data_IF_780292682463
#
_entry.id   IF_780292682463
#
_cell.length_a   1.000
_cell.length_b   1.000
_cell.length_c   1.000
_cell.angle_alpha   90.00
_cell.angle_beta   90.00
_cell.angle_gamma   90.00
#
_symmetry.space_group_name_H-M   'P 1'
#
loop_
_entity.id
_entity.type
_entity.pdbx_description
1 polymer ?
#
# COMPACT_ATOMS: atom_id res chain seq x y z
N UNK A 1 -4.46 9.95 8.02
CA UNK A 1 -2.88 9.74 8.46
C UNK A 1 -2.61 8.38 8.43
N UNK A 2 -2.09 8.00 7.55
CA UNK A 2 -1.65 6.52 6.76
C UNK A 2 -0.16 6.84 8.20
N UNK A 3 -0.18 5.36 8.96
CA UNK A 3 0.89 5.16 9.73
C UNK A 3 1.43 3.33 9.29
N UNK A 4 2.55 2.84 10.07
CA UNK A 4 2.39 1.47 9.97
C UNK A 4 1.39 0.75 10.56
N UNK A 5 1.03 -0.81 10.56
CA UNK A 5 -0.31 -0.90 10.54
C UNK A 5 -1.67 -0.79 10.26
N UNK A 6 -1.49 0.41 9.63
CA UNK A 6 -2.74 0.90 8.50
C UNK A 6 -3.03 -0.13 7.19
N UNK A 7 -4.38 -0.45 7.16
CA UNK A 7 -5.27 -0.99 6.07
C UNK A 7 -5.22 0.45 4.65
N UNK A 8 -4.50 -0.01 3.42
CA UNK A 8 -4.93 1.17 3.06
C UNK A 8 -5.36 0.22 1.19
N UNK A 9 -5.61 1.16 0.42
CA UNK A 9 -6.28 0.52 -0.56
C UNK A 9 -5.30 2.29 -2.28
N UNK A 10 -4.75 1.42 -3.10
CA UNK A 10 -4.31 1.86 -4.10
C UNK A 10 -5.32 2.68 -5.05
N UNK A 11 -4.96 3.54 -5.55
CA UNK A 11 -5.71 4.72 -5.98
C UNK A 11 -5.48 5.23 -7.29
N UNK A 12 -4.68 5.16 -7.76
CA UNK A 12 -3.54 5.02 -8.90
C UNK A 12 -4.48 4.57 -10.09
N UNK A 13 -5.09 4.45 -11.07
CA UNK A 13 -5.45 3.58 -11.83
C UNK A 13 -4.81 3.17 -13.37
N UNK A 14 -3.26 3.73 -13.28
CA UNK A 14 -2.46 3.31 -14.13
C UNK A 14 -1.56 2.11 -13.48
N UNK A 15 -1.50 2.05 -12.23
CA UNK A 15 -0.65 1.10 -11.68
C UNK A 15 -1.76 -0.28 -11.59
N UNK A 16 -0.47 -1.13 -11.54
CA UNK A 16 -1.14 -2.63 -11.96
C UNK A 16 -1.81 -3.17 -10.79
N UNK A 17 -1.19 -2.76 -9.31
CA UNK A 17 -2.28 -2.68 -7.99
C UNK A 17 -3.40 -1.50 -7.74
N UNK A 18 -3.84 -1.19 -8.72
CA UNK A 18 -5.32 -0.08 -8.82
C UNK A 18 -6.45 -1.37 -7.87
N UNK A 19 -6.58 -0.69 -7.28
CA UNK A 19 -7.76 -1.37 -6.19
C UNK A 19 -7.44 -2.56 -5.31
N UNK A 20 -6.31 -2.66 -5.18
CA UNK A 20 -5.69 -3.82 -4.75
C UNK A 20 -5.66 -2.92 -2.76
N UNK A 21 -5.89 -3.68 -1.90
CA UNK A 21 -5.80 -3.28 -0.64
C UNK A 21 -4.51 -4.28 0.17
N UNK A 22 -3.99 -3.45 1.07
CA UNK A 22 -2.64 -3.83 1.19
C UNK A 22 -2.31 -3.08 2.98
N UNK A 23 -1.35 -3.92 3.91
CA UNK A 23 -0.97 -3.15 4.88
C UNK A 23 0.31 -2.18 5.31
N UNK A 24 0.24 -1.00 5.45
CA UNK A 24 1.20 -0.33 5.61
C UNK A 24 2.06 -1.04 6.65
N UNK A 25 3.62 -1.27 6.02
CA UNK A 25 5.11 -1.80 6.91
C UNK A 25 5.64 -0.90 7.51
N UNK A 26 5.73 0.46 6.35
CA UNK A 26 6.57 1.57 6.74
C UNK A 26 6.27 2.49 6.15
N UNK A 27 6.54 3.79 6.65
CA UNK A 27 6.60 4.79 5.97
C UNK A 27 7.82 5.81 6.08
N UNK A 28 8.34 6.43 5.50
CA UNK A 28 9.57 7.26 4.94
C UNK A 28 9.59 7.84 3.68
N UNK A 29 10.09 9.12 3.95
CA UNK A 29 10.31 9.88 2.10
C UNK A 29 9.02 10.13 1.54
N UNK A 30 8.06 10.53 2.32
CA UNK A 30 6.63 10.84 1.70
C UNK A 30 6.30 9.38 0.65
N UNK A 31 6.56 8.14 1.60
CA UNK A 31 5.99 6.86 0.53
C UNK A 31 5.54 5.59 2.06
N UNK A 32 5.35 5.30 0.92
CA UNK A 32 4.25 3.85 2.53
C UNK A 32 5.05 2.55 1.42
N UNK A 33 5.57 1.42 2.26
CA UNK A 33 5.56 0.29 1.91
C UNK A 33 4.54 -0.50 2.64
N UNK A 34 3.63 -0.87 1.30
CA UNK A 34 2.34 -1.66 1.60
C UNK A 34 2.68 -3.26 0.88
N UNK A 35 2.75 -4.41 2.12
CA UNK A 35 2.31 -5.48 1.96
C UNK A 35 0.70 -6.09 1.31
N UNK A 36 0.96 -7.16 0.14
CA UNK A 36 0.43 -7.53 -0.03
C UNK A 36 0.18 -8.59 0.04
N UNK A 37 -1.19 -10.15 0.47
CA UNK A 37 -0.63 -11.00 1.41
C UNK A 37 -1.49 -12.13 0.27
N UNK A 38 -1.13 -13.01 -0.24
CA UNK A 38 -2.59 -14.17 -1.25
C UNK A 38 -1.99 -15.84 -0.86
N UNK A 39 -2.69 -15.84 -0.61
CA UNK A 39 -1.96 -17.24 -0.46
C UNK A 39 -1.22 -17.81 0.16
N UNK A 40 0.06 -18.37 -0.66
CA UNK A 40 1.41 -18.57 -0.47
C UNK A 40 2.41 -17.58 -0.60
N UNK A 41 2.13 -16.36 -1.09
CA UNK A 41 2.82 -15.54 -1.67
C UNK A 41 2.85 -14.15 -0.59
N UNK A 42 3.77 -13.53 -0.51
CA UNK A 42 3.26 -11.94 0.12
C UNK A 42 4.66 -10.96 -1.05
N UNK A 43 4.07 -9.99 -1.30
CA UNK A 43 4.67 -9.12 -2.20
C UNK A 43 5.14 -7.47 -1.29
N UNK A 44 5.61 -7.16 -1.10
CA UNK A 44 6.56 -5.48 -0.49
C UNK A 44 6.49 -4.76 -1.68
N UNK A 45 5.77 -3.90 -1.83
CA UNK A 45 5.19 -2.74 -3.59
C UNK A 45 5.65 -1.13 -2.28
N UNK A 46 6.45 -0.56 -2.62
CA UNK A 46 6.65 1.03 -2.12
C UNK A 46 5.46 2.03 -2.98
N UNK A 47 4.40 2.28 -2.46
CA UNK A 47 4.08 3.84 -3.38
C UNK A 47 4.24 5.32 -2.53
N UNK A 48 4.13 5.79 -3.17
CA UNK A 48 3.44 7.15 -3.12
C UNK A 48 2.38 7.67 -2.09
N UNK A 49 2.55 8.55 -0.76
CA UNK A 49 1.26 8.70 0.14
C UNK A 49 -0.12 9.18 -0.82
N UNK A 50 -0.03 9.95 -1.93
CA UNK A 50 -0.84 10.65 -2.55
C UNK A 50 -1.65 9.02 -3.41
N UNK A 51 -0.95 8.13 -3.44
CA UNK A 51 -1.77 6.79 -4.20
C UNK A 51 -1.78 6.03 -3.32
N UNK A 52 -2.61 6.38 -1.88
CA UNK A 52 -2.59 5.45 -1.11
C UNK A 52 -4.06 6.51 -0.75
N UNK A 53 -5.06 5.42 -0.16
CA UNK A 53 -6.18 5.70 0.94
C UNK A 53 -6.48 4.75 1.64
N UNK A 54 -6.65 5.26 2.87
CA UNK A 54 -7.13 4.65 3.96
C UNK A 54 -8.54 3.86 3.74
N UNK A 55 -8.58 2.28 4.13
CA UNK A 55 -10.01 1.75 4.04
C UNK A 55 -10.24 1.44 5.58
#
# INVERSE_FOLDING_TARGET
>A
MILPGATVKVTNPDDIYYCFEGLVQRVSDGKAAVLFEGGNWDKLVTFQLSELTLT
#
